data_IF_783672443301
#
_entry.id   IF_783672443301
#
_cell.length_a   1.000
_cell.length_b   1.000
_cell.length_c   1.000
_cell.angle_alpha   90.00
_cell.angle_beta   90.00
_cell.angle_gamma   90.00
#
_symmetry.space_group_name_H-M   'P 1'
#
loop_
_entity.id
_entity.type
_entity.pdbx_description
1 polymer ?
#
# COMPACT_ATOMS: atom_id res chain seq x y z
N UNK A 1 48.54 -39.54 -3.77
CA UNK A 1 48.87 -37.86 -3.01
C UNK A 1 47.92 -37.06 -3.46
N UNK A 2 47.46 -36.34 -2.38
CA UNK A 2 46.16 -34.72 -3.07
C UNK A 2 45.07 -34.83 -3.81
N UNK A 3 44.42 -35.46 -2.42
CA UNK A 3 43.01 -34.38 -2.21
C UNK A 3 42.11 -33.94 -3.35
N UNK A 4 40.89 -34.28 -3.69
CA UNK A 4 39.76 -33.88 -2.74
C UNK A 4 39.79 -32.28 -3.05
N UNK A 5 38.10 -32.11 -3.87
CA UNK A 5 37.40 -31.16 -3.41
C UNK A 5 36.05 -30.81 -4.22
N UNK A 6 35.31 -31.03 -3.25
CA UNK A 6 33.81 -31.10 -3.47
C UNK A 6 33.36 -29.24 -4.02
N UNK A 7 32.94 -29.09 -5.27
CA UNK A 7 32.54 -27.64 -5.54
C UNK A 7 31.00 -27.86 -5.39
N UNK A 8 30.32 -28.05 -4.12
CA UNK A 8 29.17 -27.38 -3.68
C UNK A 8 29.09 -25.84 -4.17
N UNK A 9 28.53 -25.21 -5.18
CA UNK A 9 28.27 -23.72 -4.86
C UNK A 9 26.58 -23.85 -4.85
N UNK A 10 25.97 -24.13 -3.69
CA UNK A 10 24.69 -23.17 -3.55
C UNK A 10 24.44 -22.00 -4.59
N UNK A 11 23.07 -21.55 -5.11
CA UNK A 11 22.98 -20.18 -5.52
C UNK A 11 22.55 -19.69 -4.46
N UNK A 12 23.74 -18.53 -4.21
CA UNK A 12 23.75 -17.18 -3.97
C UNK A 12 22.62 -16.58 -4.33
N UNK A 13 21.41 -16.72 -3.94
CA UNK A 13 20.23 -15.37 -3.91
C UNK A 13 21.15 -14.23 -3.86
N UNK A 14 20.88 -13.43 -4.84
CA UNK A 14 21.36 -12.44 -5.17
C UNK A 14 20.49 -11.59 -4.18
N UNK A 15 20.76 -11.38 -3.19
CA UNK A 15 19.81 -10.66 -2.25
C UNK A 15 20.51 -9.38 -2.71
N UNK A 16 19.87 -8.46 -3.25
CA UNK A 16 19.89 -6.57 -3.54
C UNK A 16 20.52 -5.94 -2.69
N UNK A 17 21.13 -5.49 -2.67
CA UNK A 17 21.88 -4.73 -1.31
C UNK A 17 20.67 -3.91 0.05
N UNK A 18 19.76 -3.47 -0.88
CA UNK A 18 18.80 -2.28 -0.32
C UNK A 18 17.38 -2.84 0.27
N UNK A 19 17.43 -4.24 0.53
CA UNK A 19 15.98 -5.19 0.68
C UNK A 19 16.16 -5.00 2.67
N UNK A 20 15.09 -4.63 2.68
CA UNK A 20 15.21 -4.62 4.52
C UNK A 20 14.75 -6.03 5.09
N UNK A 21 15.68 -6.19 5.92
CA UNK A 21 15.55 -7.69 6.62
C UNK A 21 14.21 -7.73 7.23
N UNK A 22 13.27 -8.63 7.46
CA UNK A 22 11.92 -8.53 8.54
C UNK A 22 12.73 -8.86 9.98
N UNK A 23 12.38 -8.84 11.14
CA UNK A 23 12.76 -8.81 12.35
C UNK A 23 12.30 -10.37 12.63
N UNK A 24 11.42 -11.27 12.02
CA UNK A 24 11.57 -12.76 11.97
C UNK A 24 10.54 -13.28 11.07
N UNK A 25 10.92 -14.69 10.68
CA UNK A 25 10.51 -15.44 9.83
C UNK A 25 9.30 -15.90 9.57
N UNK A 26 8.21 -15.22 10.37
CA UNK A 26 7.07 -16.21 10.39
C UNK A 26 5.90 -14.69 9.80
N UNK A 27 6.46 -14.32 9.08
CA UNK A 27 5.54 -13.35 8.45
C UNK A 27 4.83 -14.12 7.11
N UNK A 28 3.99 -14.24 6.44
CA UNK A 28 2.63 -14.89 5.82
C UNK A 28 3.60 -14.76 4.29
N UNK A 29 3.78 -13.12 4.04
CA UNK A 29 4.88 -13.06 2.84
C UNK A 29 6.32 -13.18 2.75
N UNK A 30 6.73 -13.24 2.03
CA UNK A 30 8.49 -14.05 2.23
C UNK A 30 9.27 -12.11 1.81
N UNK A 31 10.18 -12.18 2.12
CA UNK A 31 10.98 -10.54 2.40
C UNK A 31 10.69 -9.91 0.94
N UNK A 32 10.93 -10.50 -0.29
CA UNK A 32 10.58 -9.81 -1.45
C UNK A 32 9.69 -9.34 -1.69
N UNK A 33 8.44 -10.10 -1.46
CA UNK A 33 7.26 -9.95 -1.41
C UNK A 33 6.55 -8.56 -0.47
N UNK A 34 7.20 -8.49 0.63
CA UNK A 34 6.81 -7.64 1.77
C UNK A 34 7.63 -6.12 1.17
N UNK A 35 8.73 -5.97 0.86
CA UNK A 35 9.82 -4.99 0.14
C UNK A 35 9.00 -4.51 -1.05
N UNK A 36 8.10 -5.19 -1.91
CA UNK A 36 7.43 -4.66 -3.37
C UNK A 36 6.52 -3.98 -2.31
N UNK A 37 5.54 -4.18 -1.64
CA UNK A 37 4.53 -3.63 -1.04
C UNK A 37 5.27 -2.14 0.07
N UNK A 38 6.00 -2.42 0.81
CA UNK A 38 6.91 -0.91 1.37
C UNK A 38 8.17 -1.16 1.47
N UNK A 39 9.01 -0.17 1.36
CA UNK A 39 11.21 -0.13 1.29
C UNK A 39 11.28 0.98 1.53
N UNK A 40 12.26 1.24 1.68
CA UNK A 40 12.92 2.89 2.08
C UNK A 40 12.55 3.97 0.56
N UNK A 41 12.65 3.61 -0.24
CA UNK A 41 12.35 4.30 -1.47
C UNK A 41 10.56 4.63 -1.84
N UNK A 42 9.94 3.65 -1.48
CA UNK A 42 8.13 3.23 -1.51
C UNK A 42 7.43 2.98 -0.01
N UNK A 43 6.87 3.74 0.57
CA UNK A 43 6.20 4.15 1.76
C UNK A 43 7.39 3.42 2.62
N UNK A 44 7.83 4.31 2.64
CA UNK A 44 9.05 4.18 4.14
C UNK A 44 8.10 4.56 4.94
N UNK A 45 7.53 5.39 5.28
CA UNK A 45 6.75 5.18 6.84
C UNK A 45 6.13 4.36 7.07
N UNK A 46 5.84 3.26 6.36
CA UNK A 46 5.00 2.34 6.23
C UNK A 46 5.38 1.02 6.56
N UNK A 47 7.02 0.78 7.07
CA UNK A 47 7.11 -0.11 6.81
C UNK A 47 7.02 -1.34 7.64
N UNK A 48 6.17 -2.67 7.68
CA UNK A 48 5.39 -3.28 9.08
C UNK A 48 6.17 -4.50 9.08
N UNK A 49 7.48 -4.74 8.83
CA UNK A 49 8.17 -5.92 9.02
C UNK A 49 9.44 -5.60 9.37
N UNK A 50 9.82 -4.25 9.67
CA UNK A 50 11.09 -3.90 10.10
C UNK A 50 11.71 -3.60 11.50
N UNK A 51 10.77 -3.84 12.49
CA UNK A 51 10.38 -4.13 13.81
C UNK A 51 9.14 -4.85 14.46
N UNK A 52 9.18 -5.18 15.40
CA UNK A 52 7.95 -6.00 16.03
C UNK A 52 7.09 -4.73 16.67
N UNK A 53 5.44 -4.95 16.72
CA UNK A 53 4.46 -3.75 16.94
C UNK A 53 4.63 -3.37 18.35
N UNK A 54 4.65 -2.30 18.87
CA UNK A 54 4.47 -2.02 20.75
C UNK A 54 3.56 -1.28 21.18
N UNK A 55 3.44 -1.14 22.58
CA UNK A 55 2.48 -0.85 22.97
C UNK A 55 1.91 -1.98 23.46
N UNK A 56 -0.01 -1.89 23.85
CA UNK A 56 -0.80 -2.51 25.04
C UNK A 56 -1.21 -3.57 24.01
N UNK A 57 -1.42 -3.35 22.64
CA UNK A 57 -1.98 -4.17 21.59
C UNK A 57 -1.09 -4.86 20.98
N UNK A 58 0.39 -4.63 21.42
CA UNK A 58 1.41 -5.23 20.01
C UNK A 58 1.14 -6.57 19.79
N UNK A 59 0.39 -7.94 20.68
CA UNK A 59 0.65 -8.92 20.35
C UNK A 59 -0.79 -8.74 19.10
N UNK A 60 -1.33 -8.04 18.89
CA UNK A 60 -2.85 -7.86 18.33
C UNK A 60 -2.53 -7.20 16.75
N UNK A 61 -1.48 -6.50 16.74
CA UNK A 61 -0.94 -5.52 15.32
C UNK A 61 0.26 -6.45 15.08
N UNK A 62 0.97 -7.77 16.04
CA UNK A 62 1.78 -8.71 15.10
C UNK A 62 1.43 -9.56 14.38
N UNK A 63 -0.20 -10.14 14.65
CA UNK A 63 -0.61 -11.31 14.52
C UNK A 63 -1.64 -10.98 13.14
N UNK A 64 -2.16 -9.68 12.74
CA UNK A 64 -2.48 -8.79 11.71
C UNK A 64 -1.35 -8.64 10.61
N UNK A 65 -0.10 -7.86 11.37
CA UNK A 65 0.86 -7.72 10.52
C UNK A 65 1.58 -8.80 9.42
N UNK A 66 1.79 -9.92 10.59
CA UNK A 66 1.99 -11.30 10.34
C UNK A 66 1.20 -12.09 8.98
N UNK A 67 0.06 -12.30 9.19
CA UNK A 67 -1.00 -12.69 8.36
C UNK A 67 -0.85 -13.98 9.24
N UNK A 68 -1.40 -13.93 10.41
CA UNK A 68 -2.22 -14.64 11.02
C UNK A 68 -3.26 -15.26 11.51
N UNK A 69 -4.02 -15.53 10.42
CA UNK A 69 -5.41 -14.85 10.57
C UNK A 69 -5.88 -16.07 11.93
N UNK A 70 -5.76 -17.13 12.44
CA UNK A 70 -5.81 -18.00 13.05
C UNK A 70 -5.47 -17.17 14.98
N UNK A 71 -4.02 -16.78 15.16
CA UNK A 71 -4.32 -16.02 16.30
C UNK A 71 -4.87 -14.37 16.39
N UNK A 72 -5.52 -14.29 15.14
CA UNK A 72 -6.64 -12.91 14.74
C UNK A 72 -8.09 -13.47 15.15
N UNK A 73 -8.09 -14.42 14.73
CA UNK A 73 -9.58 -15.14 15.24
C UNK A 73 -9.59 -15.56 16.10
N UNK A 74 -8.70 -16.18 17.44
CA UNK A 74 -8.71 -16.31 18.69
C UNK A 74 -8.76 -15.32 19.84
N UNK A 75 -8.08 -14.21 18.92
CA UNK A 75 -7.82 -12.62 19.86
C UNK A 75 -9.18 -12.33 19.74
N UNK A 76 -10.16 -11.95 18.43
CA UNK A 76 -11.15 -11.28 18.16
C UNK A 76 -12.51 -12.70 19.15
N UNK A 77 -12.30 -13.65 19.24
CA UNK A 77 -13.07 -14.58 20.45
C UNK A 77 -13.16 -14.20 21.44
N UNK A 78 -11.88 -13.84 21.96
CA UNK A 78 -11.53 -12.83 23.26
C UNK A 78 -11.85 -11.94 23.68
N UNK A 79 -12.82 -11.06 22.47
CA UNK A 79 -12.98 -9.78 22.83
C UNK A 79 -12.07 -8.48 22.50
N UNK A 80 -11.17 -8.74 22.11
CA UNK A 80 -10.11 -7.90 21.33
C UNK A 80 -10.91 -6.60 20.68
N UNK A 81 -11.10 -5.89 20.84
CA UNK A 81 -11.02 -4.32 20.20
C UNK A 81 -10.68 -4.47 18.91
N UNK A 82 -11.53 -4.24 17.87
CA UNK A 82 -11.10 -3.90 16.24
C UNK A 82 -10.94 -2.35 15.96
N UNK A 83 -10.85 -1.52 16.42
CA UNK A 83 -10.68 -0.21 16.61
C UNK A 83 -9.70 0.63 17.18
N UNK A 84 -9.43 -0.44 18.21
CA UNK A 84 -7.89 0.00 18.19
C UNK A 84 -6.70 0.33 17.52
N UNK A 85 -5.66 1.38 17.73
CA UNK A 85 -4.50 1.94 17.28
C UNK A 85 -3.68 1.27 17.43
N UNK A 86 -3.01 1.22 15.95
CA UNK A 86 -1.08 1.04 16.60
C UNK A 86 -0.59 2.15 16.59
N UNK A 87 -0.18 2.86 17.52
CA UNK A 87 -0.21 4.04 18.19
C UNK A 87 1.33 4.67 17.93
N UNK A 88 2.31 3.33 18.03
CA UNK A 88 3.45 3.10 17.49
C UNK A 88 3.51 3.10 16.14
N UNK A 89 3.01 3.00 15.31
CA UNK A 89 2.73 2.74 13.92
C UNK A 89 1.45 3.86 13.01
N UNK A 90 1.43 4.80 13.21
CA UNK A 90 0.72 6.08 12.64
C UNK A 90 -0.56 5.81 13.48
N UNK A 91 -0.88 4.91 14.35
CA UNK A 91 -3.18 4.94 14.34
C UNK A 91 -3.39 4.05 13.00
N UNK A 92 -2.87 2.94 12.83
CA UNK A 92 -3.32 2.52 11.99
C UNK A 92 -4.48 1.49 12.78
N UNK A 93 -5.46 1.13 12.04
CA UNK A 93 -6.25 -0.11 12.61
C UNK A 93 -6.08 -1.23 12.07
N UNK A 94 -6.62 -2.86 13.11
CA UNK A 94 -6.21 -4.07 12.00
C UNK A 94 -6.87 -3.97 11.00
N UNK A 95 -7.83 -3.70 10.60
CA UNK A 95 -8.40 -3.65 9.15
C UNK A 95 -7.31 -2.71 8.07
N UNK A 96 -6.89 -1.91 8.81
CA UNK A 96 -6.00 -0.99 7.89
C UNK A 96 -4.88 -2.06 7.64
N UNK A 97 -4.01 -2.14 8.29
CA UNK A 97 -2.98 -3.21 8.19
C UNK A 97 -2.88 -4.13 7.17
N UNK A 98 -4.39 -4.99 7.96
CA UNK A 98 -4.22 -6.28 6.77
C UNK A 98 -4.95 -5.85 5.08
N UNK A 99 -5.64 -4.53 5.13
CA UNK A 99 -6.08 -4.35 3.50
C UNK A 99 -5.06 -3.58 3.31
N UNK A 100 -4.03 -2.99 3.69
CA UNK A 100 -2.80 -2.12 3.16
C UNK A 100 -1.70 -3.36 2.95
N UNK A 101 -1.83 -4.50 3.83
CA UNK A 101 -0.38 -5.43 3.34
C UNK A 101 -0.93 -6.83 2.28
N UNK A 102 -2.29 -6.89 2.01
CA UNK A 102 -3.11 -7.84 1.08
C UNK A 102 -3.67 -8.93 1.26
N UNK A 103 -3.71 -9.14 3.11
CA UNK A 103 -4.07 -10.26 3.56
C UNK A 103 -5.84 -10.37 3.12
N UNK A 104 -6.25 -10.83 2.11
CA UNK A 104 -7.73 -10.92 1.82
C UNK A 104 -8.53 -11.96 2.81
N UNK A 105 -8.12 -13.20 3.66
CA UNK A 105 -8.91 -13.68 4.44
C UNK A 105 -8.87 -13.22 5.90
N UNK A 106 -7.89 -12.20 6.12
CA UNK A 106 -8.17 -11.00 7.50
C UNK A 106 -9.32 -10.62 7.21
N UNK A 107 -9.22 -9.40 6.18
CA UNK A 107 -10.15 -8.33 5.66
C UNK A 107 -11.28 -8.97 5.62
N UNK A 108 -11.56 -9.86 5.45
CA UNK A 108 -13.05 -10.99 5.01
C UNK A 108 -13.41 -10.68 6.49
N UNK A 109 -12.33 -11.25 7.34
CA UNK A 109 -12.93 -12.44 8.66
C UNK A 109 -13.06 -10.64 9.54
N UNK A 110 -12.59 -9.24 9.09
CA UNK A 110 -12.64 -8.34 9.92
C UNK A 110 -13.63 -7.45 9.63
N UNK A 111 -14.11 -7.03 8.39
CA UNK A 111 -15.40 -6.67 7.75
C UNK A 111 -17.03 -7.41 8.21
N UNK A 112 -16.65 -8.78 8.67
CA UNK A 112 -17.63 -9.95 8.96
C UNK A 112 -17.91 -9.32 10.05
N UNK A 113 -16.87 -9.20 11.15
CA UNK A 113 -16.77 -9.02 12.69
C UNK A 113 -17.39 -7.65 12.93
N UNK A 114 -17.47 -6.63 11.82
CA UNK A 114 -18.30 -5.44 11.95
C UNK A 114 -16.70 -4.12 12.02
N UNK A 115 -15.57 -4.32 11.69
CA UNK A 115 -14.47 -3.60 11.67
C UNK A 115 -14.88 -2.05 10.58
N UNK A 116 -14.44 -1.39 11.31
CA UNK A 116 -14.95 -0.09 10.71
C UNK A 116 -14.26 0.20 9.05
N UNK A 117 -14.92 0.25 7.99
CA UNK A 117 -14.31 0.81 6.88
C UNK A 117 -13.64 2.47 6.41
N UNK A 118 -14.85 3.53 7.52
CA UNK A 118 -13.81 4.87 8.05
C UNK A 118 -12.55 5.20 8.41
N UNK A 119 -12.21 3.62 9.05
CA UNK A 119 -10.86 4.25 9.71
C UNK A 119 -9.42 4.82 9.11
N UNK A 120 -9.03 5.86 10.22
CA UNK A 120 -8.04 7.10 9.62
C UNK A 120 -6.79 6.70 10.20
N UNK A 121 -5.75 7.19 9.61
CA UNK A 121 -4.11 7.43 10.84
C UNK A 121 -3.78 8.37 10.21
N UNK A 122 -2.55 8.79 10.95
CA UNK A 122 -1.47 10.00 11.00
C UNK A 122 -1.00 10.07 9.04
N UNK A 123 -0.92 8.80 8.42
CA UNK A 123 -0.25 8.67 7.38
C UNK A 123 -1.26 9.12 6.29
N UNK A 124 -1.92 10.10 6.04
CA UNK A 124 -2.94 10.10 5.60
C UNK A 124 -3.65 9.23 4.96
N UNK A 125 -4.23 8.62 5.48
CA UNK A 125 -5.51 7.24 5.74
C UNK A 125 -6.85 8.37 6.05
N UNK A 126 -7.71 8.81 5.26
CA UNK A 126 -9.14 8.81 5.88
C UNK A 126 -9.81 7.87 6.00
N UNK A 127 -10.11 6.57 5.09
CA UNK A 127 -10.69 5.53 5.01
C UNK A 127 -9.67 4.17 4.78
N UNK A 128 -10.45 3.17 4.68
CA UNK A 128 -9.77 1.67 4.36
C UNK A 128 -9.58 1.83 2.86
N UNK A 129 -10.10 2.36 1.99
CA UNK A 129 -9.83 2.09 0.74
C UNK A 129 -8.64 3.41 0.13
N UNK A 130 -8.26 3.81 0.67
CA UNK A 130 -6.57 4.83 0.67
C UNK A 130 -5.52 3.78 0.96
N UNK A 131 -5.93 2.86 2.45
CA UNK A 131 -5.32 2.10 2.41
C UNK A 131 -4.52 0.93 1.64
N UNK A 132 -6.01 0.13 0.89
CA UNK A 132 -6.01 -1.03 0.00
C UNK A 132 -5.16 -0.36 -1.35
N UNK A 133 -5.41 1.19 -1.63
CA UNK A 133 -5.01 1.98 -2.75
C UNK A 133 -3.31 1.45 -2.43
N UNK A 134 -2.55 2.15 -1.26
CA UNK A 134 -1.48 2.35 -0.82
C UNK A 134 -0.63 1.08 -1.22
N UNK A 135 -1.49 -0.18 -0.57
CA UNK A 135 -1.31 -1.52 -0.92
C UNK A 135 -1.26 -1.68 -2.54
N UNK A 136 -1.19 -3.28 -2.80
CA UNK A 136 -0.80 -3.71 -3.86
C UNK A 136 -2.10 -4.80 -4.47
N UNK A 137 -2.65 -5.12 -3.66
CA UNK A 137 -3.75 -6.22 -4.15
C UNK A 137 -5.06 -5.14 -4.31
N UNK A 138 -5.48 -5.50 -6.06
CA UNK A 138 -6.43 -4.95 -6.52
C UNK A 138 -7.69 -5.67 -5.86
N UNK A 139 -7.63 -7.33 -5.61
CA UNK A 139 -9.08 -7.57 -5.16
C UNK A 139 -9.61 -6.96 -3.65
N UNK A 140 -8.76 -6.68 -3.21
CA UNK A 140 -9.05 -6.08 -1.58
C UNK A 140 -9.73 -4.68 -2.15
N UNK A 141 -9.10 -3.61 -2.98
CA UNK A 141 -9.72 -2.26 -3.48
C UNK A 141 -11.03 -2.71 -4.11
N UNK A 142 -10.81 -3.26 -4.48
CA UNK A 142 -12.47 -4.10 -5.59
C UNK A 142 -13.32 -4.20 -4.51
N UNK A 143 -13.04 -5.19 -3.56
CA UNK A 143 -13.93 -5.41 -2.58
C UNK A 143 -14.10 -3.94 -1.07
N UNK A 144 -13.10 -3.36 -0.73
CA UNK A 144 -13.47 -1.92 -0.03
C UNK A 144 -14.32 -0.83 -1.05
N UNK A 145 -13.80 -0.75 -2.16
CA UNK A 145 -14.51 0.10 -2.91
C UNK A 145 -16.19 0.01 -2.87
N UNK A 146 -16.57 -1.83 -3.32
CA UNK A 146 -18.00 -1.92 -3.42
C UNK A 146 -18.73 -1.67 -1.96
N UNK A 147 -18.42 -1.61 -0.94
CA UNK A 147 -18.50 -1.54 0.42
C UNK A 147 -18.84 -0.46 0.59
N UNK A 148 -18.31 0.57 0.02
CA UNK A 148 -18.05 2.09 0.47
C UNK A 148 -19.24 2.87 -0.77
N UNK A 149 -19.70 2.08 -1.48
CA UNK A 149 -20.25 2.82 -2.98
C UNK A 149 -21.98 3.40 -2.35
N UNK A 150 -21.93 4.38 -2.87
CA UNK A 150 -21.39 5.11 -3.95
C UNK A 150 -20.41 5.39 -3.30
N UNK A 151 -18.62 6.04 -4.11
CA UNK A 151 -17.63 6.35 -3.61
C UNK A 151 -16.93 7.82 -4.83
N UNK A 152 -16.68 8.62 -4.97
CA UNK A 152 -16.50 9.72 -5.69
C UNK A 152 -14.90 9.27 -5.96
N UNK A 153 -14.71 9.07 -6.85
CA UNK A 153 -13.26 8.47 -7.34
C UNK A 153 -12.33 9.80 -7.51
N UNK A 154 -12.64 10.88 -7.55
CA UNK A 154 -12.60 11.85 -8.54
C UNK A 154 -12.22 13.09 -7.09
N UNK A 155 -12.58 13.16 -5.89
CA UNK A 155 -12.70 14.25 -4.90
C UNK A 155 -11.33 14.45 -4.38
N UNK A 156 -11.41 15.62 -4.46
CA UNK A 156 -9.57 16.42 -3.94
C UNK A 156 -10.10 16.95 -3.27
N UNK A 157 -11.06 16.93 -2.20
CA UNK A 157 -11.07 17.56 -0.67
C UNK A 157 -11.29 16.97 0.35
N UNK A 158 -11.36 15.21 0.27
CA UNK A 158 -10.93 14.31 1.15
C UNK A 158 -9.49 14.43 1.41
N UNK A 159 -8.17 14.46 0.72
CA UNK A 159 -7.19 14.79 0.90
C UNK A 159 -6.40 16.46 1.49
N UNK A 160 -5.90 15.84 1.88
CA UNK A 160 -4.75 17.32 2.40
C UNK A 160 -4.34 18.53 0.72
N UNK A 161 -3.48 17.01 0.41
CA UNK A 161 -2.37 17.94 -0.32
C UNK A 161 -3.86 17.64 -1.90
N UNK A 162 -4.92 17.02 -2.16
CA UNK A 162 -5.90 16.93 -3.49
C UNK A 162 -5.69 15.84 -3.89
N UNK A 163 -4.60 15.01 -3.64
CA UNK A 163 -4.31 13.52 -4.20
C UNK A 163 -5.36 12.56 -4.35
N UNK A 164 -6.16 12.47 -5.65
CA UNK A 164 -6.86 11.36 -5.80
C UNK A 164 -6.20 9.88 -6.28
N UNK A 165 -7.12 9.00 -5.52
CA UNK A 165 -6.56 7.70 -5.57
C UNK A 165 -5.73 7.22 -6.65
N UNK A 166 -5.77 7.59 -7.90
CA UNK A 166 -5.35 7.00 -9.03
C UNK A 166 -3.61 7.86 -8.99
N UNK A 167 -3.82 8.78 -8.54
CA UNK A 167 -2.60 9.36 -8.24
C UNK A 167 -1.23 9.00 -7.27
N UNK A 168 -2.29 8.44 -6.23
CA UNK A 168 -1.60 7.21 -4.78
C UNK A 168 -0.95 6.22 -5.74
N UNK A 169 -1.79 5.57 -6.65
CA UNK A 169 -1.85 4.65 -6.67
C UNK A 169 -0.44 4.06 -8.03
N UNK A 170 -0.52 5.29 -8.62
CA UNK A 170 0.70 5.78 -9.58
C UNK A 170 1.94 6.04 -9.11
N UNK A 171 1.84 6.77 -8.34
CA UNK A 171 3.47 7.37 -7.41
C UNK A 171 3.79 5.77 -6.34
N UNK A 172 2.84 4.65 -6.06
CA UNK A 172 2.82 3.78 -5.70
C UNK A 172 3.55 2.29 -6.38
N UNK A 173 3.32 2.40 -7.88
CA UNK A 173 3.53 1.26 -9.18
C UNK A 173 2.88 0.42 -8.60
N UNK A 174 1.62 0.79 -8.26
CA UNK A 174 0.05 -0.08 -8.75
C UNK A 174 -0.52 -0.19 -9.88
N UNK A 175 -0.34 -1.24 -10.89
CA UNK A 175 -0.38 -1.52 -11.68
C UNK A 175 -2.15 -1.40 -12.23
N UNK A 176 -2.09 -2.98 -11.14
CA UNK A 176 -3.66 -3.25 -10.74
C UNK A 176 -4.52 -2.70 -10.97
N UNK A 177 -3.81 -2.17 -9.58
CA UNK A 177 -5.17 -0.86 -8.51
C UNK A 177 -5.30 0.39 -10.05
N UNK A 178 -4.19 1.35 -10.68
CA UNK A 178 -4.41 1.83 -11.44
C UNK A 178 -5.94 1.36 -12.75
N UNK A 179 -5.32 0.51 -13.37
CA UNK A 179 -6.14 -0.23 -14.18
C UNK A 179 -7.95 -0.08 -13.62
N UNK A 180 -8.22 -0.67 -12.78
CA UNK A 180 -9.34 -0.79 -11.68
C UNK A 180 -10.25 0.22 -11.62
N UNK A 181 -9.15 1.26 -11.08
CA UNK A 181 -9.34 2.84 -11.27
C UNK A 181 -10.29 3.37 -11.93
N UNK A 182 -9.35 3.11 -13.58
CA UNK A 182 -9.60 3.91 -14.48
C UNK A 182 -11.20 3.07 -15.04
N UNK A 183 -11.24 1.49 -15.07
CA UNK A 183 -12.45 0.61 -15.32
C UNK A 183 -13.78 1.47 -14.66
N UNK A 184 -13.28 2.47 -13.38
CA UNK A 184 -14.47 3.12 -12.56
C UNK A 184 -14.39 4.51 -13.01
N UNK A 185 -14.02 5.03 -13.83
CA UNK A 185 -13.82 6.22 -14.52
C UNK A 185 -12.92 7.13 -13.15
N UNK A 186 -12.00 6.95 -12.78
CA UNK A 186 -11.04 7.60 -12.52
C UNK A 186 -10.58 8.85 -13.41
N UNK A 187 -10.73 10.06 -13.28
CA UNK A 187 -9.81 11.28 -13.79
C UNK A 187 -8.50 11.06 -14.21
N UNK A 188 -7.92 10.85 -14.91
CA UNK A 188 -6.15 10.88 -14.83
C UNK A 188 -5.60 12.14 -15.36
N UNK A 189 -5.60 12.99 -15.64
CA UNK A 189 -5.28 14.20 -15.73
C UNK A 189 -5.64 15.26 -14.93
N UNK A 190 -6.15 15.02 -13.38
CA UNK A 190 -6.21 15.79 -12.57
C UNK A 190 -4.81 16.40 -11.93
N UNK A 191 -4.52 17.75 -11.44
CA UNK A 191 -3.64 17.96 -10.26
C UNK A 191 -3.67 17.83 -9.21
N UNK A 192 -2.78 17.54 -7.87
CA UNK A 192 -2.70 18.16 -6.58
C UNK A 192 -3.36 19.27 -6.59
N UNK A 193 -4.19 19.94 -5.54
CA UNK A 193 -4.67 21.20 -5.30
C UNK A 193 -3.49 21.76 -4.25
N UNK A 194 -2.85 21.58 -3.22
CA UNK A 194 -2.00 21.63 -2.79
C UNK A 194 -1.20 23.03 -3.29
N UNK A 195 -1.53 24.44 -2.64
CA UNK A 195 -0.88 25.13 -2.95
C UNK A 195 0.64 25.84 -2.43
N UNK A 196 1.50 24.85 -1.10
CA UNK A 196 2.23 24.60 -0.83
C UNK A 196 3.74 24.21 -1.64
N UNK A 197 4.26 24.96 -2.37
CA UNK A 197 5.56 24.64 -3.26
C UNK A 197 6.77 23.64 -2.81
N UNK A 198 6.88 23.92 -1.65
CA UNK A 198 7.53 23.16 -0.68
C UNK A 198 7.39 21.48 -0.90
N UNK A 199 6.10 20.62 -0.76
CA UNK A 199 5.87 19.68 -0.63
C UNK A 199 5.68 19.06 -2.09
N UNK A 200 6.02 17.54 -1.96
CA UNK A 200 6.45 16.98 -3.21
C UNK A 200 5.26 16.70 -4.21
N UNK A 201 4.60 16.68 -3.50
CA UNK A 201 2.99 16.70 -3.71
C UNK A 201 2.68 18.10 -5.03
N UNK A 202 3.27 18.78 -4.51
CA UNK A 202 3.24 20.31 -5.26
C UNK A 202 3.07 20.06 -7.27
N UNK A 203 2.09 20.34 -7.50
CA UNK A 203 1.46 20.46 -8.95
C UNK A 203 1.96 18.83 -9.69
N UNK A 204 1.00 17.90 -8.79
CA UNK A 204 1.62 16.34 -9.58
C UNK A 204 0.27 15.90 -10.16
N UNK A 205 0.14 14.93 -11.06
CA UNK A 205 -0.64 14.21 -11.61
C UNK A 205 -0.32 12.52 -11.43
N UNK A 206 -0.94 11.85 -12.27
CA UNK A 206 -0.64 10.14 -12.18
C UNK A 206 0.44 10.23 -12.76
N UNK A 207 0.58 10.60 -13.69
CA UNK A 207 1.60 11.01 -15.18
C UNK A 207 2.77 11.24 -14.28
N UNK A 208 2.70 12.55 -13.86
CA UNK A 208 4.35 13.19 -13.76
C UNK A 208 4.97 12.89 -12.28
N UNK A 209 3.84 11.81 -11.38
CA UNK A 209 4.48 10.82 -10.17
C UNK A 209 5.11 9.67 -10.72
N UNK A 210 4.70 9.20 -11.81
CA UNK A 210 5.10 7.72 -12.95
C UNK A 210 6.49 8.15 -13.16
N UNK A 211 6.25 9.59 -13.80
CA UNK A 211 7.43 9.95 -14.72
C UNK A 211 8.42 10.27 -13.67
N UNK A 212 8.51 11.48 -12.62
CA UNK A 212 9.62 11.66 -11.45
C UNK A 212 10.11 10.22 -10.92
N UNK A 213 9.43 8.99 -11.18
CA UNK A 213 9.64 7.90 -9.82
C UNK A 213 10.37 6.97 -11.20
N UNK A 214 10.59 7.26 -12.50
CA UNK A 214 11.36 6.58 -13.76
C UNK A 214 10.17 5.06 -13.55
N UNK A 215 8.74 4.67 -13.42
CA UNK A 215 7.88 3.81 -13.50
C UNK A 215 7.72 3.37 -15.19
N UNK A 216 8.25 3.15 -16.04
CA UNK A 216 7.94 2.75 -17.44
C UNK A 216 6.59 1.65 -17.56
N UNK A 217 6.22 0.85 -16.42
CA UNK A 217 5.16 0.40 -17.16
C UNK A 217 3.68 1.12 -16.75
N UNK A 218 4.22 1.73 -15.50
CA UNK A 218 3.09 3.03 -14.95
C UNK A 218 2.80 4.15 -16.41
N UNK A 219 3.83 4.72 -16.67
CA UNK A 219 4.15 5.60 -17.60
C UNK A 219 3.28 4.67 -18.72
N UNK A 220 3.42 4.04 -19.33
CA UNK A 220 2.99 3.37 -21.00
C UNK A 220 0.99 3.10 -20.14
N UNK A 221 1.06 2.77 -19.26
CA UNK A 221 -0.28 2.27 -18.54
C UNK A 221 -1.63 3.27 -19.04
N UNK A 222 -0.29 4.54 -18.44
CA UNK A 222 -1.35 6.16 -18.12
C UNK A 222 -1.50 6.59 -19.69
N UNK A 223 -0.73 6.67 -20.41
CA UNK A 223 -0.21 7.33 -21.74
C UNK A 223 -1.33 6.57 -22.43
N UNK A 224 -1.39 5.49 -22.57
CA UNK A 224 -1.99 4.06 -23.09
C UNK A 224 -3.61 4.44 -22.75
N UNK A 225 -4.09 5.14 -22.07
CA UNK A 225 -5.49 5.53 -21.15
C UNK A 225 -5.59 7.03 -21.31
N UNK A 226 -5.02 7.54 -22.26
CA UNK A 226 -4.73 9.72 -22.18
C UNK A 226 -4.27 10.70 -21.38
N UNK A 227 -3.01 9.62 -20.49
CA UNK A 227 -3.28 10.97 -19.78
C UNK A 227 -1.80 11.61 -20.17
N UNK A 228 -1.96 12.93 -19.84
CA UNK A 228 -1.38 13.85 -20.57
C UNK A 228 -0.25 14.67 -19.37
N UNK A 229 0.83 14.87 -19.80
CA UNK A 229 1.76 15.83 -19.00
C UNK A 229 0.69 17.05 -18.54
N UNK A 230 0.58 17.49 -18.08
CA UNK A 230 -0.30 18.90 -17.48
C UNK A 230 0.83 20.05 -18.18
N UNK A 231 1.93 20.25 -17.54
CA UNK A 231 3.18 21.24 -18.30
C UNK A 231 3.07 21.64 -19.74
N UNK A 232 2.99 20.66 -21.04
CA UNK A 232 3.72 20.36 -22.24
C UNK A 232 2.30 20.56 -22.93
N UNK A 233 1.39 19.47 -22.22
CA UNK A 233 0.38 19.09 -23.00
C UNK A 233 0.54 17.57 -23.87
N UNK A 234 1.49 17.24 -23.76
CA UNK A 234 2.04 15.81 -24.33
C UNK A 234 1.81 14.69 -24.18
N UNK A 235 1.58 13.58 -24.40
CA UNK A 235 1.33 12.25 -24.10
C UNK A 235 2.78 11.10 -23.41
N UNK A 236 3.63 12.49 -23.29
CA UNK A 236 5.26 11.81 -22.60
C UNK A 236 5.32 12.10 -21.42
N UNK A 237 6.55 11.67 -20.60
CA UNK A 237 7.24 12.80 -19.84
C UNK A 237 7.74 13.80 -20.54
N UNK A 238 7.81 14.30 -21.29
CA UNK A 238 8.89 14.84 -21.76
C UNK A 238 7.33 16.00 -22.57
#
# INVERSE_FOLDING_TARGET
MKKLLLAAAFAASVFGADMIKPYSNDFRFNAEEMNDIANKSRLAWRIFYEKPSEGKDAAWFDAVKKGDLETVKKMVKNGQDLEVKDEASLGQTALGWATFIGYEDIVDYLISNGASLNATDRGDVYNVLKSAVLGKNVNIVKKVYGNLSPYDLNDQEVESDGETLVMVAASNNRLDVVKFLISKGAKLNYTTTTKDKKLGSYNQSALSYACSRNLPDMIKLLVDNGAINHKTGKATCK
#
